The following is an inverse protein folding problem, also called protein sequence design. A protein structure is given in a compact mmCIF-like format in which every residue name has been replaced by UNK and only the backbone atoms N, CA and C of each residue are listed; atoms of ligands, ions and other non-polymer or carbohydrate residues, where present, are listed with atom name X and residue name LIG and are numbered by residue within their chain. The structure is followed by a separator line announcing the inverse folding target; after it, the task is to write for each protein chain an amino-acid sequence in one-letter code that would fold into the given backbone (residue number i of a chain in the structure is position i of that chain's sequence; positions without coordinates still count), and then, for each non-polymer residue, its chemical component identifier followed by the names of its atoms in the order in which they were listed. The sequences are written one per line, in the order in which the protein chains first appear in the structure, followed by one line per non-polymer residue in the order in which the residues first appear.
data_IF_308424707552
#
_entry.id   IF_308424707552
#
_cell.length_a   1.000
_cell.length_b   1.000
_cell.length_c   1.000
_cell.angle_alpha   90.00
_cell.angle_beta   90.00
_cell.angle_gamma   90.00
#
_symmetry.space_group_name_H-M   'P 1'
#
loop_
_entity.id
_entity.type
_entity.pdbx_description
1 polymer ?
#
# COMPACT_ATOMS: atom_id res chain seq x y z
N UNK A 1 -1.60 -19.87 -21.03
CA UNK A 1 -1.40 -19.19 -20.15
C UNK A 1 -1.03 -17.92 -19.88
N UNK A 2 -0.08 -17.33 -20.67
CA UNK A 2 0.41 -16.27 -21.24
C UNK A 2 -0.51 -15.65 -21.91
N UNK A 3 -1.40 -14.68 -21.49
CA UNK A 3 -2.53 -13.80 -21.99
C UNK A 3 -2.77 -12.46 -21.41
N UNK A 4 -3.82 -11.64 -22.20
CA UNK A 4 -4.21 -10.78 -20.92
C UNK A 4 -5.50 -11.40 -20.25
N UNK A 5 -5.93 -12.61 -20.70
CA UNK A 5 -7.31 -12.81 -20.14
C UNK A 5 -6.28 -13.72 -18.71
N UNK A 6 -5.40 -13.77 -18.87
CA UNK A 6 -4.64 -14.69 -17.73
C UNK A 6 -4.20 -13.93 -16.84
N UNK A 7 -3.79 -12.52 -17.16
CA UNK A 7 -3.44 -11.17 -16.07
C UNK A 7 -4.43 -11.25 -15.65
N UNK A 8 -5.64 -10.09 -16.08
CA UNK A 8 -6.98 -10.25 -15.74
C UNK A 8 -7.77 -11.34 -14.70
N UNK A 9 -7.17 -12.33 -14.86
CA UNK A 9 -8.13 -13.47 -13.85
C UNK A 9 -7.02 -12.77 -12.68
N UNK A 10 -5.68 -12.69 -12.62
CA UNK A 10 -4.54 -13.31 -11.71
C UNK A 10 -4.91 -12.27 -11.05
N UNK A 11 -5.07 -10.55 -11.56
CA UNK A 11 -4.98 -9.47 -10.40
C UNK A 11 -6.27 -9.34 -10.32
N UNK A 12 -7.56 -10.10 -10.30
CA UNK A 12 -8.85 -9.79 -10.30
C UNK A 12 -8.87 -11.04 -8.97
N UNK A 13 -8.17 -12.34 -8.93
CA UNK A 13 -8.24 -13.17 -7.88
C UNK A 13 -7.38 -12.47 -6.82
N UNK A 14 -6.51 -11.69 -6.75
CA UNK A 14 -5.64 -11.18 -5.49
C UNK A 14 -5.95 -9.78 -5.14
N UNK A 15 -6.56 -8.52 -5.74
CA UNK A 15 -7.10 -7.26 -5.65
C UNK A 15 -8.81 -7.51 -5.63
N UNK A 16 -9.48 -8.47 -5.35
CA UNK A 16 -10.38 -8.34 -5.05
C UNK A 16 -11.05 -7.76 -3.24
N UNK A 17 -10.29 -8.25 -2.69
CA UNK A 17 -10.02 -7.69 -1.16
C UNK A 17 -10.32 -6.46 -1.24
N UNK A 18 -10.08 -5.53 -1.82
CA UNK A 18 -9.97 -4.24 -2.02
C UNK A 18 -11.28 -3.63 -1.80
N UNK A 19 -12.07 -3.81 -2.97
CA UNK A 19 -13.25 -3.78 -3.34
C UNK A 19 -14.37 -4.48 -1.96
N UNK A 20 -14.02 -5.49 -1.92
CA UNK A 20 -14.80 -6.19 -0.34
C UNK A 20 -15.13 -5.94 0.54
N UNK A 21 -13.88 -5.13 0.87
CA UNK A 21 -13.97 -4.91 2.03
C UNK A 21 -14.23 -3.47 2.41
N UNK A 22 -14.14 -2.75 1.35
CA UNK A 22 -14.69 -1.04 1.62
C UNK A 22 -16.51 -1.34 1.26
N UNK A 23 -17.07 -2.22 0.35
CA UNK A 23 -18.21 -2.17 0.06
C UNK A 23 -18.86 -2.67 1.78
N UNK A 24 -18.49 -4.19 2.11
CA UNK A 24 -18.38 -4.76 3.11
C UNK A 24 -18.77 -3.82 4.38
N UNK A 25 -17.76 -2.90 5.02
CA UNK A 25 -17.60 -1.95 5.87
C UNK A 25 -19.02 -1.24 5.42
N UNK A 26 -19.28 -0.55 4.35
CA UNK A 26 -20.35 0.97 3.92
C UNK A 26 -21.50 -0.08 4.03
N UNK A 27 -21.34 -1.15 3.35
CA UNK A 27 -23.10 -2.29 4.03
C UNK A 27 -23.42 -2.25 5.54
N UNK A 28 -22.18 -2.76 6.55
CA UNK A 28 -22.59 -2.59 7.69
C UNK A 28 -22.75 -1.44 7.96
N UNK A 29 -22.63 -0.28 7.83
CA UNK A 29 -22.61 0.89 8.67
C UNK A 29 -24.17 1.57 8.01
N UNK A 30 -25.06 1.10 6.57
CA UNK A 30 -26.29 1.38 6.64
C UNK A 30 -27.36 1.23 7.58
N UNK A 31 -28.28 1.91 7.81
CA UNK A 31 -29.14 2.27 9.01
C UNK A 31 -29.95 0.92 8.48
N UNK A 32 -30.30 0.53 9.78
CA UNK A 32 -31.50 -0.50 9.67
C UNK A 32 -32.93 0.32 9.43
N UNK A 33 -32.71 1.15 9.23
CA UNK A 33 -34.04 1.69 9.27
C UNK A 33 -34.98 2.47 8.02
N UNK A 34 -33.73 2.25 7.00
CA UNK A 34 -33.50 2.71 5.39
C UNK A 34 -34.07 1.39 5.10
N UNK A 35 -33.74 0.52 5.28
CA UNK A 35 -33.89 -1.32 4.93
C UNK A 35 -34.94 -1.59 4.88
N UNK A 36 -35.75 -1.01 6.24
CA UNK A 36 -37.02 -1.36 6.79
C UNK A 36 -38.15 -0.80 6.27
N UNK A 37 -37.69 0.35 5.71
CA UNK A 37 -38.74 1.43 5.30
C UNK A 37 -38.68 0.97 3.63
N UNK A 38 -37.61 0.88 3.54
CA UNK A 38 -37.87 -0.22 1.62
C UNK A 38 -38.74 -1.01 1.61
N UNK A 39 -38.80 -1.85 2.41
CA UNK A 39 -39.77 -3.38 2.63
C UNK A 39 -41.26 -2.91 2.82
N UNK A 40 -41.39 -1.53 4.11
CA UNK A 40 -42.86 -0.93 4.01
C UNK A 40 -43.42 -0.68 2.67
N UNK A 41 -42.16 -0.13 2.00
CA UNK A 41 -43.05 0.39 0.72
C UNK A 41 -43.10 -1.06 -0.44
N UNK A 42 -42.86 -1.74 0.01
CA UNK A 42 -43.36 -3.04 -0.64
C UNK A 42 -41.71 -4.20 -1.64
N UNK A 43 -40.86 -3.23 -1.74
CA UNK A 43 -39.90 -3.87 -1.93
C UNK A 43 -38.68 -5.21 -1.52
N UNK A 44 -39.23 -6.21 -2.37
CA UNK A 44 -38.21 -7.49 -2.13
C UNK A 44 -37.00 -7.30 -1.82
N UNK A 45 -36.51 -8.08 -1.31
CA UNK A 45 -34.69 -8.38 -0.66
C UNK A 45 -33.94 -7.60 -2.05
N UNK A 46 -33.67 -8.36 -3.45
CA UNK A 46 -33.12 -7.88 -4.50
C UNK A 46 -33.45 -6.61 -4.95
N UNK A 47 -35.07 -6.07 -4.63
CA UNK A 47 -35.36 -4.77 -4.73
C UNK A 47 -34.81 -3.87 -3.71
N UNK A 48 -34.81 -4.10 -2.97
CA UNK A 48 -34.14 -3.20 -1.89
C UNK A 48 -32.43 -3.14 -1.79
N UNK A 49 -32.01 -4.18 -2.26
CA UNK A 49 -30.57 -4.35 -2.52
C UNK A 49 -30.24 -3.13 -4.03
N UNK A 50 -30.45 -3.58 -4.65
CA UNK A 50 -30.39 -2.56 -5.79
C UNK A 50 -30.52 -1.38 -6.29
N UNK A 51 -31.77 -0.80 -5.38
CA UNK A 51 -32.78 0.23 -5.83
C UNK A 51 -32.00 1.14 -4.20
N UNK A 52 -31.66 0.60 -3.07
CA UNK A 52 -31.39 1.87 -2.14
C UNK A 52 -29.68 1.35 -1.66
N UNK A 53 -29.66 -0.04 -0.89
CA UNK A 53 -28.09 -0.35 -0.32
C UNK A 53 -27.19 -0.31 -1.15
N UNK A 54 -27.18 -0.80 -2.63
CA UNK A 54 -26.17 -0.57 -3.79
C UNK A 54 -26.10 1.05 -3.95
N UNK A 55 -26.50 1.67 -4.37
CA UNK A 55 -26.37 3.05 -4.45
C UNK A 55 -26.29 3.94 -3.46
N UNK A 56 -26.51 4.00 -1.70
CA UNK A 56 -25.64 4.07 -1.26
C UNK A 56 -24.05 3.87 -0.72
N UNK A 57 -23.91 2.45 -0.88
CA UNK A 57 -22.49 1.74 -1.43
C UNK A 57 -21.67 2.15 -2.17
N UNK A 58 -22.54 2.75 -3.27
CA UNK A 58 -21.41 3.10 -4.17
C UNK A 58 -20.41 3.90 -4.14
N UNK A 59 -20.09 4.97 -3.47
CA UNK A 59 -19.01 5.71 -3.05
C UNK A 59 -17.58 4.85 -2.46
N UNK A 60 -17.98 3.75 -1.57
CA UNK A 60 -17.14 3.25 -1.07
C UNK A 60 -16.65 2.18 -2.02
N UNK A 61 -17.55 1.55 -2.96
CA UNK A 61 -17.50 0.56 -4.27
C UNK A 61 -16.38 1.17 -5.17
N UNK A 62 -16.55 2.48 -5.74
CA UNK A 62 -15.88 3.54 -6.08
C UNK A 62 -14.37 3.71 -5.65
N UNK A 63 -14.09 3.93 -4.70
CA UNK A 63 -12.90 4.30 -3.57
C UNK A 63 -12.39 2.93 -3.52
N UNK A 64 -12.86 1.64 -3.77
CA UNK A 64 -12.26 0.10 -3.78
C UNK A 64 -11.40 -0.31 -5.12
N UNK A 65 -12.32 0.41 -6.32
CA UNK A 65 -12.06 0.21 -7.62
C UNK A 65 -11.12 1.17 -8.06
N UNK A 66 -10.96 2.40 -7.29
CA UNK A 66 -9.77 3.23 -7.38
C UNK A 66 -8.56 2.98 -7.14
N UNK A 67 -8.97 2.11 -6.09
CA UNK A 67 -7.34 1.41 -5.28
C UNK A 67 -6.74 0.04 -6.39
N UNK A 68 -7.56 -0.57 -7.05
CA UNK A 68 -7.49 -1.51 -7.70
C UNK A 68 -6.84 -1.05 -9.11
N UNK A 69 -7.67 0.13 -9.49
CA UNK A 69 -7.10 0.18 -10.88
C UNK A 69 -5.26 1.04 -10.25
N UNK A 70 -5.44 1.69 -9.45
CA UNK A 70 -3.81 2.27 -8.79
C UNK A 70 -2.99 1.10 -8.67
N UNK A 71 -3.10 0.01 -8.12
CA UNK A 71 -2.58 -1.37 -8.22
C UNK A 71 -1.90 -1.78 -9.42
N UNK A 72 -3.42 -2.02 -10.03
CA UNK A 72 -2.79 -2.99 -11.62
C UNK A 72 -1.98 -1.60 -12.10
N UNK A 73 -2.17 -0.44 -12.56
CA UNK A 73 -1.42 0.13 -13.19
C UNK A 73 0.00 0.26 -12.86
N UNK A 74 0.26 0.67 -11.50
CA UNK A 74 1.37 0.30 -10.75
C UNK A 74 2.12 -1.02 -10.93
N UNK A 75 1.30 -2.63 -10.77
CA UNK A 75 1.88 -4.00 -11.18
C UNK A 75 2.50 -3.88 -12.58
N UNK A 76 3.95 -4.37 -12.44
CA UNK A 76 5.14 -4.53 -13.59
C UNK A 76 5.27 -6.07 -13.40
N UNK A 77 5.73 -6.85 -12.19
CA UNK A 77 5.96 -8.12 -12.58
C UNK A 77 4.79 -9.30 -12.94
N UNK A 78 3.44 -8.87 -12.68
CA UNK A 78 2.80 -9.82 -13.13
C UNK A 78 2.08 -9.42 -14.55
N UNK A 79 2.24 -8.21 -15.02
CA UNK A 79 1.92 -8.29 -16.44
C UNK A 79 3.31 -8.42 -17.20
N UNK A 80 4.17 -8.34 -17.00
CA UNK A 80 5.32 -8.58 -17.63
C UNK A 80 5.69 -10.28 -17.62
N UNK A 81 5.54 -11.23 -16.71
CA UNK A 81 4.95 -12.50 -16.80
C UNK A 81 4.14 -13.36 -17.42
N UNK A 82 2.87 -12.30 -17.91
CA UNK A 82 2.12 -12.90 -18.47
C UNK A 82 2.12 -12.32 -20.07
N UNK A 83 3.22 -11.24 -20.46
CA UNK A 83 3.60 -10.80 -21.35
C UNK A 83 2.16 -9.86 -22.32
N UNK A 84 2.08 -8.73 -21.08
CA UNK A 84 1.09 -7.81 -21.40
C UNK A 84 1.82 -6.46 -21.23
N UNK A 85 1.65 -6.02 -22.73
CA UNK A 85 2.91 -4.66 -22.93
C UNK A 85 1.92 -3.50 -22.36
N UNK A 86 2.33 -3.26 -21.12
CA UNK A 86 1.70 -2.30 -20.27
C UNK A 86 2.44 -0.99 -20.43
N UNK A 87 2.00 0.01 -19.55
CA UNK A 87 3.13 1.60 -19.52
C UNK A 87 3.65 1.14 -18.68
N UNK A 88 3.67 0.27 -17.36
CA UNK A 88 5.03 -0.38 -16.42
C UNK A 88 5.69 -0.82 -17.17
N UNK A 89 5.77 -1.76 -18.08
CA UNK A 89 6.91 -2.72 -18.64
C UNK A 89 7.67 -1.63 -20.18
N UNK A 90 6.62 -0.88 -20.27
CA UNK A 90 7.39 0.13 -21.57
C UNK A 90 8.50 0.94 -20.54
N UNK A 91 8.28 1.50 -19.50
CA UNK A 91 8.97 2.22 -18.87
C UNK A 91 10.50 1.43 -18.30
N UNK A 92 10.26 0.37 -18.18
CA UNK A 92 11.18 -0.98 -17.69
C UNK A 92 12.24 -0.98 -18.88
N UNK A 93 11.35 -1.36 -19.59
CA UNK A 93 11.82 -1.74 -21.65
C UNK A 93 12.97 -0.53 -22.03
N UNK A 94 12.22 0.65 -21.79
CA UNK A 94 13.19 1.89 -22.14
C UNK A 94 14.15 2.24 -21.63
N UNK A 95 13.96 2.17 -19.90
CA UNK A 95 15.41 2.30 -18.84
C UNK A 95 16.12 1.06 -19.37
N UNK A 96 15.79 0.17 -19.14
CA UNK A 96 16.71 -1.31 -18.85
C UNK A 96 17.42 -1.64 -19.86
N UNK A 97 16.41 -1.91 -21.06
CA UNK A 97 16.73 -2.28 -21.97
C UNK A 97 17.15 -1.51 -23.26
N UNK A 98 16.74 -0.40 -23.40
CA UNK A 98 17.30 0.34 -24.33
C UNK A 98 17.93 1.21 -24.10
N UNK A 99 18.41 1.66 -22.42
CA UNK A 99 19.58 2.79 -21.83
C UNK A 99 18.85 4.03 -22.53
N UNK A 100 17.53 3.90 -22.82
CA UNK A 100 16.69 5.27 -22.94
C UNK A 100 15.83 6.22 -21.65
N UNK A 101 16.68 6.63 -21.05
CA UNK A 101 16.43 7.72 -20.11
C UNK A 101 14.69 8.77 -20.17
N UNK A 102 15.03 8.80 -21.46
CA UNK A 102 14.14 9.88 -22.11
C UNK A 102 13.13 9.41 -22.40
N UNK A 103 13.07 8.49 -23.09
CA UNK A 103 11.63 7.79 -23.86
C UNK A 103 10.80 7.14 -21.89
N UNK A 104 11.64 6.60 -21.28
CA UNK A 104 10.98 6.23 -19.90
C UNK A 104 10.72 6.96 -19.57
N UNK A 105 11.03 8.87 -19.17
CA UNK A 105 10.70 9.49 -18.82
C UNK A 105 9.35 10.10 -19.44
N UNK A 106 8.92 10.14 -20.71
CA UNK A 106 8.25 10.30 -21.41
C UNK A 106 6.66 9.17 -21.34
N UNK A 107 7.20 8.07 -21.33
CA UNK A 107 6.30 7.27 -21.07
C UNK A 107 5.38 7.36 -19.51
N UNK A 108 6.33 7.43 -18.32
CA UNK A 108 6.53 7.63 -16.89
C UNK A 108 5.10 9.27 -17.18
N UNK A 109 5.22 10.25 -17.61
CA UNK A 109 4.70 11.29 -17.86
C UNK A 109 3.45 10.78 -18.23
N UNK A 110 3.43 9.97 -19.30
CA UNK A 110 2.25 9.67 -19.88
C UNK A 110 1.31 9.06 -18.72
N UNK A 111 1.86 8.31 -18.04
CA UNK A 111 1.26 7.42 -17.05
C UNK A 111 0.65 8.47 -15.94
N UNK A 112 1.35 9.34 -15.54
CA UNK A 112 1.15 10.27 -13.89
C UNK A 112 -0.22 11.12 -14.86
N UNK A 113 -0.51 11.11 -16.23
CA UNK A 113 -2.02 11.97 -16.55
C UNK A 113 -2.92 11.31 -15.93
N UNK A 114 -2.89 9.56 -16.30
CA UNK A 114 -4.16 8.42 -16.21
C UNK A 114 -3.97 8.47 -14.72
N UNK A 115 -3.11 8.51 -13.57
CA UNK A 115 -3.18 8.34 -12.39
C UNK A 115 -3.52 9.32 -11.75
N UNK A 116 -3.24 11.00 -12.20
CA UNK A 116 -4.23 12.17 -11.75
C UNK A 116 -5.49 12.20 -12.37
N UNK A 117 -5.98 11.63 -13.33
CA UNK A 117 -7.05 11.79 -14.03
C UNK A 117 -8.20 10.54 -12.95
N UNK A 118 -7.44 9.30 -12.61
CA UNK A 118 -8.01 8.52 -11.73
C UNK A 118 -8.13 8.97 -10.35
N UNK A 119 -7.23 10.14 -9.56
CA UNK A 119 -7.34 10.42 -8.85
C UNK A 119 -8.70 11.61 -8.37
N UNK A 120 -8.53 12.19 -9.90
CA UNK A 120 -9.57 13.01 -9.67
C UNK A 120 -11.41 12.67 -10.38
N UNK A 121 -11.09 11.65 -10.18
CA UNK A 121 -12.70 10.83 -10.58
C UNK A 121 -12.73 10.37 -9.68
N UNK A 122 -11.74 9.76 -8.60
CA UNK A 122 -12.11 9.27 -7.14
C UNK A 122 -12.94 9.95 -6.30
N UNK A 123 -12.26 11.58 -6.55
CA UNK A 123 -12.06 12.75 -5.72
C UNK A 123 -13.94 13.50 -5.42
N UNK A 124 -14.13 13.41 -7.04
CA UNK A 124 -15.25 13.66 -7.35
C UNK A 124 -16.71 12.69 -7.02
N UNK A 125 -16.00 11.34 -7.16
CA UNK A 125 -16.97 10.51 -6.85
C UNK A 125 -17.47 10.51 -5.09
N UNK A 126 -16.42 10.95 -3.98
CA UNK A 126 -15.92 11.07 -2.83
C UNK A 126 -17.09 12.47 -2.39
N UNK A 127 -16.66 13.28 -3.14
CA UNK A 127 -17.66 14.70 -3.01
C UNK A 127 -19.06 14.97 -2.71
N UNK A 128 -19.55 13.84 -3.75
CA UNK A 128 -20.98 13.97 -4.13
C UNK A 128 -21.71 12.71 -2.83
N UNK A 129 -20.73 11.87 -2.11
CA UNK A 129 -20.95 11.34 -1.00
C UNK A 129 -21.04 11.60 0.57
N UNK A 130 -21.25 12.59 0.99
CA UNK A 130 -21.84 13.20 1.97
C UNK A 130 -23.07 12.92 2.49
N UNK A 131 -22.81 12.09 2.96
CA UNK A 131 -24.15 11.45 3.98
C UNK A 131 -23.77 11.72 5.41
N UNK A 132 -24.71 12.30 5.66
CA UNK A 132 -24.76 12.67 7.27
C UNK A 132 -25.28 11.34 7.64
N UNK A 133 -24.33 10.56 8.46
CA UNK A 133 -24.60 9.44 9.40
C UNK A 133 -25.49 10.31 10.91
N UNK A 134 -26.74 10.09 10.34
CA UNK A 134 -27.49 9.96 11.73
C UNK A 134 -27.17 9.26 12.60
N UNK A 135 -26.92 9.36 14.30
CA UNK A 135 -26.19 8.49 14.99
C UNK A 135 -27.48 7.40 15.01
N UNK A 136 -27.58 6.67 14.20
CA UNK A 136 -28.87 5.77 14.80
C UNK A 136 -28.29 4.51 15.44
N UNK A 137 -28.84 4.36 16.97
CA UNK A 137 -27.91 2.89 17.53
C UNK A 137 -27.98 1.88 16.44
N UNK A 138 -26.50 1.37 16.90
CA UNK A 138 -26.18 -0.09 16.13
C UNK A 138 -26.91 -0.83 16.64
N UNK A 139 -28.07 -1.33 15.70
CA UNK A 139 -28.66 -2.05 15.79
C UNK A 139 -28.09 -3.36 14.81
N UNK A 140 -28.03 -4.62 15.58
CA UNK A 140 -27.07 -5.97 14.96
C UNK A 140 -27.92 -6.44 13.58
N UNK A 141 -27.34 -6.38 12.82
CA UNK A 141 -28.03 -7.01 11.21
C UNK A 141 -28.52 -8.08 11.79
N UNK A 142 -29.15 -8.60 11.30
CA UNK A 142 -30.71 -9.84 11.56
C UNK A 142 -30.16 -10.56 10.48
N UNK A 143 -29.45 -11.72 10.73
CA UNK A 143 -28.74 -12.70 10.37
C UNK A 143 -29.82 -13.41 9.23
N UNK A 144 -29.98 -13.68 8.41
CA UNK A 144 -30.72 -14.53 7.15
C UNK A 144 -30.46 -16.11 7.53
N UNK A 145 -31.47 -16.70 7.57
CA UNK A 145 -31.09 -18.28 7.59
C UNK A 145 -31.30 -18.75 6.02
N UNK A 146 -29.82 -18.86 5.50
CA UNK A 146 -30.32 -19.51 4.37
C UNK A 146 -30.58 -21.00 3.93
N UNK A 147 -31.21 -21.53 3.08
CA UNK A 147 -31.73 -22.54 2.89
C UNK A 147 -30.50 -23.67 2.41
N UNK A 148 -30.33 -25.12 3.49
CA UNK A 148 -28.69 -25.79 2.98
C UNK A 148 -28.58 -25.26 1.10
N UNK A 149 -28.91 -25.79 0.60
CA UNK A 149 -28.29 -25.71 -0.83
C UNK A 149 -27.72 -24.01 -0.99
N UNK A 150 -28.42 -23.15 -0.52
CA UNK A 150 -28.47 -21.42 -0.88
C UNK A 150 -26.99 -21.30 -0.02
N UNK A 151 -26.88 -21.95 1.17
CA UNK A 151 -25.59 -21.99 1.95
C UNK A 151 -24.63 -22.20 1.39
N UNK A 152 -24.77 -23.76 0.84
CA UNK A 152 -23.41 -24.39 -0.35
C UNK A 152 -22.81 -23.40 -1.15
N UNK A 153 -23.98 -22.87 -1.81
CA UNK A 153 -23.72 -21.95 -2.86
C UNK A 153 -23.29 -20.65 -2.44
N UNK A 154 -23.35 -20.30 -1.22
CA UNK A 154 -22.66 -18.94 -1.24
C UNK A 154 -21.45 -19.15 -0.61
N UNK A 155 -21.46 -20.38 0.41
CA UNK A 155 -20.11 -20.68 0.89
C UNK A 155 -18.82 -21.27 0.03
N UNK A 156 -19.43 -21.65 -1.05
CA UNK A 156 -18.72 -21.99 -2.49
C UNK A 156 -18.22 -20.95 -3.28
N UNK A 157 -19.40 -19.53 -3.45
CA UNK A 157 -18.79 -18.24 -4.14
C UNK A 157 -17.56 -17.74 -3.49
N UNK A 158 -17.82 -17.68 -2.06
CA UNK A 158 -17.24 -16.89 -1.07
C UNK A 158 -15.56 -17.46 -0.75
N UNK A 159 -15.68 -19.14 -1.08
CA UNK A 159 -14.20 -20.37 -0.49
C UNK A 159 -13.64 -19.65 -2.07
N UNK A 160 -14.13 -20.28 -3.42
CA UNK A 160 -13.48 -19.95 -4.67
C UNK A 160 -12.64 -19.40 -5.15
N UNK A 161 -12.62 -17.47 -4.71
CA UNK A 161 -11.83 -16.44 -4.36
C UNK A 161 -10.23 -16.67 -3.51
N UNK A 162 -10.77 -17.03 -2.47
CA UNK A 162 -9.74 -17.94 -1.55
C UNK A 162 -8.81 -18.48 -1.86
N UNK A 163 -9.83 -19.79 -2.29
CA UNK A 163 -8.85 -21.12 -2.64
C UNK A 163 -8.20 -20.55 -4.08
N UNK A 164 -8.78 -19.89 -5.10
CA UNK A 164 -7.65 -19.81 -6.39
C UNK A 164 -6.76 -18.93 -5.77
N UNK A 165 -7.02 -17.13 -5.55
CA UNK A 165 -6.69 -16.53 -5.26
C UNK A 165 -5.03 -16.58 -4.02
N UNK A 166 -5.31 -17.08 -3.40
CA UNK A 166 -4.55 -17.68 -1.45
C UNK A 166 -4.04 -18.67 -1.84
N UNK A 167 -4.62 -20.03 -1.46
CA UNK A 167 -4.60 -21.78 -1.00
C UNK A 167 -3.91 -21.99 -2.02
N UNK A 168 -4.69 -22.06 -3.48
CA UNK A 168 -3.73 -22.59 -4.46
C UNK A 168 -2.12 -22.11 -4.56
N UNK A 169 -1.91 -20.94 -5.15
CA UNK A 169 -0.82 -20.53 -5.28
C UNK A 169 0.35 -20.53 -3.60
N UNK A 170 -0.33 -20.51 -2.51
CA UNK A 170 0.50 -20.57 -1.26
C UNK A 170 0.54 -22.05 -1.19
N UNK A 171 -0.09 -23.36 -1.49
CA UNK A 171 0.33 -24.90 -1.37
C UNK A 171 1.40 -25.14 -2.32
N UNK A 172 1.41 -24.38 -3.57
CA UNK A 172 1.73 -24.69 -4.60
C UNK A 172 3.20 -24.09 -4.65
N UNK A 173 3.83 -22.70 -4.19
CA UNK A 173 4.83 -22.63 -3.79
C UNK A 173 5.56 -23.12 -2.46
N UNK A 174 4.76 -23.92 -1.36
CA UNK A 174 5.32 -24.08 -0.54
C UNK A 174 5.70 -25.56 -1.10
N UNK A 175 4.97 -26.20 -2.04
CA UNK A 175 5.52 -27.88 -2.32
C UNK A 175 6.89 -27.70 -3.07
N UNK A 176 6.91 -26.70 -4.03
CA UNK A 176 7.63 -26.22 -4.69
C UNK A 176 9.41 -25.90 -3.84
N UNK A 177 8.85 -24.74 -2.77
CA UNK A 177 9.89 -24.79 -1.68
C UNK A 177 10.39 -25.72 -0.69
N UNK A 178 9.70 -26.80 -0.40
CA UNK A 178 10.44 -28.12 0.22
C UNK A 178 11.32 -28.74 -0.60
N UNK A 179 11.43 -28.49 -1.81
CA UNK A 179 12.32 -29.10 -2.87
C UNK A 179 13.55 -28.48 -3.03
N UNK A 180 13.66 -27.19 -2.47
CA UNK A 180 14.69 -26.41 -2.36
C UNK A 180 14.99 -26.03 -1.28
N UNK A 181 14.86 -26.40 -0.25
CA UNK A 181 15.23 -25.95 1.21
C UNK A 181 16.81 -25.68 1.31
N UNK A 182 17.98 -26.03 0.47
CA UNK A 182 18.84 -25.75 0.63
C UNK A 182 19.68 -24.33 -0.05
N UNK A 183 18.41 -23.94 -0.53
CA UNK A 183 18.55 -22.57 -1.10
C UNK A 183 18.75 -21.53 -0.03
N UNK A 184 17.87 -21.78 1.69
CA UNK A 184 17.97 -21.37 2.88
C UNK A 184 19.16 -20.88 3.55
N UNK A 185 20.09 -22.09 3.39
CA UNK A 185 21.38 -22.01 3.76
C UNK A 185 22.40 -21.32 2.82
N UNK A 186 22.09 -21.17 1.18
CA UNK A 186 22.92 -19.91 1.01
C UNK A 186 23.17 -18.72 0.87
N UNK A 187 24.51 -18.20 1.22
CA UNK A 187 25.00 -16.94 1.79
C UNK A 187 24.36 -15.67 1.03
N UNK A 188 24.10 -16.19 -0.56
CA UNK A 188 23.57 -15.12 -1.33
C UNK A 188 21.68 -15.01 -1.17
N UNK A 189 21.23 -15.98 -0.95
CA UNK A 189 20.17 -16.21 -0.54
C UNK A 189 19.88 -14.72 0.86
N UNK A 190 20.45 -15.49 1.94
CA UNK A 190 20.49 -14.72 3.20
C UNK A 190 20.43 -13.44 2.75
N UNK A 191 21.74 -12.92 1.97
CA UNK A 191 21.32 -11.65 1.79
C UNK A 191 20.92 -10.67 0.87
N UNK A 192 20.18 -11.03 0.04
CA UNK A 192 19.31 -10.46 -0.02
C UNK A 192 17.46 -10.28 0.59
N UNK A 193 17.61 -11.31 1.68
CA UNK A 193 17.05 -12.28 2.43
C UNK A 193 16.95 -10.41 3.23
N UNK A 194 18.16 -10.10 4.37
CA UNK A 194 18.67 -8.97 5.14
C UNK A 194 19.18 -7.74 4.45
N UNK A 195 19.05 -7.58 3.17
CA UNK A 195 18.74 -6.27 2.41
C UNK A 195 17.33 -5.98 2.32
N UNK A 196 16.03 -7.05 2.14
CA UNK A 196 15.07 -6.86 2.02
C UNK A 196 14.38 -6.71 3.47
N UNK A 197 14.88 -7.22 4.21
CA UNK A 197 14.51 -6.21 6.03
C UNK A 197 15.12 -5.45 6.16
N UNK A 198 16.55 -5.34 5.84
CA UNK A 198 17.30 -3.96 6.73
C UNK A 198 16.00 -2.74 5.66
N UNK A 199 15.96 -2.89 3.95
CA UNK A 199 15.34 -1.76 3.79
C UNK A 199 14.25 -1.33 3.96
N UNK A 200 13.40 -2.74 3.90
CA UNK A 200 11.93 -1.92 4.67
C UNK A 200 11.98 -1.57 6.02
N UNK A 201 12.69 -2.03 7.04
CA UNK A 201 12.77 -1.52 8.48
C UNK A 201 13.18 -0.08 8.39
N UNK A 202 14.37 -0.01 7.44
CA UNK A 202 14.73 1.45 7.30
C UNK A 202 13.50 2.34 6.43
N UNK A 203 12.93 2.16 5.93
CA UNK A 203 12.21 3.13 5.42
C UNK A 203 10.63 2.76 6.53
N UNK A 204 10.53 1.90 6.88
CA UNK A 204 9.24 1.74 7.61
C UNK A 204 9.45 2.93 8.52
N UNK A 205 10.37 2.71 9.63
CA UNK A 205 10.80 3.77 10.60
C UNK A 205 10.90 5.03 10.41
N UNK A 206 11.79 5.26 9.36
CA UNK A 206 11.86 6.94 8.77
C UNK A 206 10.49 7.38 8.27
N UNK A 207 9.57 7.21 7.39
CA UNK A 207 8.37 6.84 6.93
C UNK A 207 7.48 7.18 8.43
N UNK A 208 7.29 6.53 9.17
CA UNK A 208 6.69 7.05 10.54
C UNK A 208 7.39 8.00 11.38
N UNK A 209 8.54 8.22 11.63
CA UNK A 209 9.08 9.53 11.95
C UNK A 209 8.37 10.53 11.25
N UNK A 210 8.50 10.61 9.82
CA UNK A 210 8.47 11.52 9.57
C UNK A 210 6.80 11.95 9.60
N UNK A 211 5.84 11.30 9.34
CA UNK A 211 4.70 11.01 9.32
C UNK A 211 4.46 11.42 10.72
N UNK A 212 4.80 11.72 12.21
CA UNK A 212 4.23 12.01 13.60
C UNK A 212 4.98 13.20 13.36
N UNK A 213 5.84 13.92 13.13
CA UNK A 213 6.62 15.37 12.68
C UNK A 213 5.36 15.69 11.89
N UNK A 214 4.97 15.29 10.88
CA UNK A 214 3.91 16.18 10.26
C UNK A 214 2.87 16.31 10.57
N UNK A 215 1.96 15.23 11.27
CA UNK A 215 0.77 15.08 11.86
C UNK A 215 0.56 15.76 13.08
N UNK A 216 1.99 15.88 13.79
CA UNK A 216 2.32 16.63 15.05
C UNK A 216 2.15 18.22 15.01
N UNK A 217 3.23 18.77 13.78
CA UNK A 217 3.07 19.61 13.49
C UNK A 217 1.89 20.51 13.02
N UNK A 218 0.98 19.53 11.85
CA UNK A 218 -0.30 20.04 11.92
C UNK A 218 -0.99 20.25 13.10
N UNK A 219 -1.28 19.64 13.77
CA UNK A 219 -2.14 19.26 15.14
C UNK A 219 -1.86 21.04 15.65
N UNK A 220 -0.54 21.13 16.13
CA UNK A 220 0.16 22.32 16.89
C UNK A 220 -0.40 23.91 16.14
N UNK A 221 0.04 24.16 15.09
CA UNK A 221 -0.73 24.78 13.93
C UNK A 221 -1.35 24.75 12.73
N UNK A 222 -2.60 24.37 13.08
CA UNK A 222 -3.54 23.85 12.23
C UNK A 222 -4.02 25.14 11.72
N UNK A 223 -3.95 26.25 11.87
CA UNK A 223 -3.96 27.18 10.68
C UNK A 223 -3.12 27.66 10.06
N UNK A 224 -1.77 27.34 9.86
CA UNK A 224 -0.75 27.54 9.07
C UNK A 224 -0.80 26.49 7.42
N UNK A 225 -1.17 27.58 6.33
CA UNK A 225 -1.94 26.98 4.67
C UNK A 225 -0.59 26.40 4.34
N UNK A 226 0.51 26.48 5.09
CA UNK A 226 2.14 26.08 4.24
C UNK A 226 1.83 24.08 4.98
N UNK A 227 1.95 23.95 6.41
CA UNK A 227 1.98 22.65 6.84
C UNK A 227 0.37 21.86 6.20
N UNK A 228 -1.01 22.70 6.15
CA UNK A 228 -1.71 22.03 5.66
C UNK A 228 -1.23 21.50 4.12
N UNK A 229 -0.61 22.58 3.35
CA UNK A 229 -0.12 21.74 1.60
C UNK A 229 1.09 20.81 1.76
N UNK A 230 2.20 20.72 2.75
CA UNK A 230 2.66 19.84 2.84
C UNK A 230 2.04 18.61 3.33
N UNK A 231 0.97 18.34 4.40
CA UNK A 231 0.42 17.02 4.56
C UNK A 231 -0.37 16.63 3.31
N UNK A 232 -0.74 17.39 2.15
CA UNK A 232 -1.27 17.25 1.24
C UNK A 232 -0.80 16.60 0.43
N UNK A 233 0.41 17.25 0.08
CA UNK A 233 1.70 16.47 -0.98
C UNK A 233 2.01 15.50 -0.38
N UNK A 234 2.30 15.05 0.93
CA UNK A 234 3.11 13.88 1.65
C UNK A 234 1.86 13.04 1.18
N UNK A 235 0.80 12.94 0.95
CA UNK A 235 -0.24 12.00 1.24
C UNK A 235 -0.33 11.67 -0.73
N UNK A 236 0.35 12.24 -1.82
CA UNK A 236 -0.20 11.69 -2.63
C UNK A 236 0.94 10.84 -3.53
N UNK A 237 2.14 10.38 -2.67
CA UNK A 237 3.05 10.07 -2.80
C UNK A 237 3.03 8.11 -2.80
N UNK A 238 1.80 7.54 -2.32
CA UNK A 238 1.46 6.58 -2.61
C UNK A 238 0.67 6.47 -3.51
N UNK A 239 0.14 7.05 -4.35
CA UNK A 239 -0.74 7.19 -5.77
C UNK A 239 -0.01 7.47 -6.64
N UNK A 240 1.55 7.54 -6.86
CA UNK A 240 2.83 7.71 -7.74
C UNK A 240 3.00 5.97 -7.97
N UNK A 241 2.82 5.64 -8.99
CA UNK A 241 3.95 4.20 -9.51
C UNK A 241 5.14 4.30 -9.04
N UNK A 242 5.49 3.43 -9.26
CA UNK A 242 6.88 2.86 -8.46
C UNK A 242 7.89 3.27 -9.49
N UNK A 243 7.69 2.67 -10.73
CA UNK A 243 8.26 2.97 -11.79
C UNK A 243 8.64 4.30 -12.30
N UNK A 244 7.01 5.57 -11.90
CA UNK A 244 7.24 6.35 -12.08
C UNK A 244 7.82 7.84 -11.20
N UNK A 245 8.21 7.02 -10.31
CA UNK A 245 8.56 7.67 -8.74
C UNK A 245 10.60 7.24 -9.01
N UNK A 246 10.71 6.16 -9.42
CA UNK A 246 12.28 5.79 -9.49
C UNK A 246 12.50 6.55 -10.86
N UNK A 247 11.99 7.03 -12.11
CA UNK A 247 12.67 8.12 -13.09
C UNK A 247 12.61 9.36 -11.78
N UNK A 248 11.54 9.73 -11.43
CA UNK A 248 11.25 11.28 -10.99
C UNK A 248 12.49 10.97 -9.56
N UNK A 249 13.23 10.08 -9.07
CA UNK A 249 14.12 9.99 -8.16
C UNK A 249 15.46 9.87 -8.82
N UNK A 250 15.85 9.17 -9.71
CA UNK A 250 16.96 9.06 -10.02
C UNK A 250 17.53 10.10 -11.01
N UNK A 251 17.21 10.67 -11.81
CA UNK A 251 17.34 11.78 -13.04
C UNK A 251 18.15 12.84 -12.18
N UNK A 252 17.08 13.59 -10.82
CA UNK A 252 17.98 14.78 -9.90
C UNK A 252 18.92 14.39 -9.10
N UNK A 253 18.77 13.03 -8.56
CA UNK A 253 20.17 12.92 -7.75
C UNK A 253 21.44 12.02 -8.46
N UNK A 254 21.34 11.67 -9.60
CA UNK A 254 22.08 11.77 -10.32
C UNK A 254 22.72 12.68 -10.87
N UNK A 255 21.87 14.20 -11.54
CA UNK A 255 22.10 14.86 -11.84
C UNK A 255 23.33 15.60 -10.33
N UNK A 256 22.79 15.57 -9.50
CA UNK A 256 23.07 16.19 -8.25
C UNK A 256 24.60 15.59 -8.15
N UNK A 257 24.66 14.01 -8.00
CA UNK A 257 25.66 13.52 -7.70
C UNK A 257 26.95 14.03 -9.06
N UNK A 258 26.67 14.20 -9.83
CA UNK A 258 27.33 14.13 -11.02
C UNK A 258 27.87 15.73 -10.92
N UNK A 259 27.14 16.84 -10.68
CA UNK A 259 27.29 18.09 -10.32
C UNK A 259 28.93 18.13 -8.91
N UNK A 260 28.23 17.43 -7.94
CA UNK A 260 29.33 17.15 -7.11
C UNK A 260 30.19 16.94 -7.31
N UNK A 261 30.63 15.94 -7.88
CA UNK A 261 31.88 14.66 -8.45
C UNK A 261 32.60 15.72 -9.87
N UNK A 262 31.99 16.56 -10.31
CA UNK A 262 32.30 17.45 -11.10
C UNK A 262 33.11 18.60 -10.53
N UNK A 263 32.56 19.64 -9.34
CA UNK A 263 32.90 20.10 -8.43
C UNK A 263 34.30 20.07 -7.87
N UNK A 264 34.61 18.10 -7.14
CA UNK A 264 35.07 18.22 -6.13
C UNK A 264 36.22 17.72 -7.20
N UNK A 265 36.20 17.25 -8.46
CA UNK A 265 37.59 16.88 -9.39
C UNK A 265 38.39 18.34 -9.53
N UNK A 266 37.51 19.21 -9.97
CA UNK A 266 38.14 20.77 -10.59
C UNK A 266 38.87 21.42 -9.10
N UNK A 267 38.00 21.56 -7.89
CA UNK A 267 38.55 22.28 -7.21
C UNK A 267 39.50 21.52 -6.08
N UNK A 268 39.53 20.23 -5.85
CA UNK A 268 40.04 18.96 -4.71
C UNK A 268 40.26 18.53 -5.30
N UNK A 269 40.82 17.88 -6.62
CA UNK A 269 40.91 16.64 -7.21
C UNK A 269 40.97 15.36 -6.69
N UNK A 270 39.63 15.56 -6.63
CA UNK A 270 39.01 14.21 -5.94
C UNK A 270 37.49 13.45 -6.68
N UNK A 271 37.61 12.32 -6.74
CA UNK A 271 35.97 11.61 -7.37
C UNK A 271 35.46 11.44 -6.61
N UNK A 272 34.21 11.79 -6.20
CA UNK A 272 33.60 11.52 -4.72
C UNK A 272 32.43 9.89 -5.72
N UNK A 273 32.58 9.88 -7.22
CA UNK A 273 31.50 8.83 -7.25
C UNK A 273 30.20 9.35 -6.88
N UNK A 274 29.16 8.08 -7.33
CA UNK A 274 27.83 8.17 -6.79
C UNK A 274 27.55 8.23 -4.99
N UNK A 275 27.06 9.70 -4.97
CA UNK A 275 27.32 9.59 -2.97
C UNK A 275 25.70 9.24 -2.89
N UNK A 276 25.05 9.65 -3.73
CA UNK A 276 23.28 8.84 -3.60
C UNK A 276 22.19 8.08 -4.34
N UNK A 277 22.78 8.44 -5.76
CA UNK A 277 21.73 7.66 -6.89
C UNK A 277 22.39 5.99 -6.97
N UNK A 278 23.67 5.84 -6.54
CA UNK A 278 24.73 5.00 -6.81
C UNK A 278 24.60 3.63 -5.23
N UNK A 279 23.31 4.38 -4.34
CA UNK A 279 23.48 3.66 -2.66
C UNK A 279 22.25 2.92 -2.24
N UNK A 280 21.97 2.75 -1.38
CA UNK A 280 20.54 1.92 -1.06
C UNK A 280 19.70 3.53 -0.61
N UNK A 281 20.40 4.73 -0.44
CA UNK A 281 19.95 6.05 -0.11
C UNK A 281 18.91 6.24 -0.94
N UNK A 282 18.85 5.91 -2.33
CA UNK A 282 17.48 6.37 -3.14
C UNK A 282 16.48 5.61 -3.16
N UNK A 283 16.43 4.07 -2.67
CA UNK A 283 15.52 3.36 -2.83
C UNK A 283 14.77 3.74 -1.32
N UNK A 284 15.58 4.16 0.09
CA UNK A 284 14.88 4.09 1.55
C UNK A 284 14.26 5.63 0.62
N UNK A 285 14.54 6.67 0.01
CA UNK A 285 14.43 8.12 -0.09
C UNK A 285 12.98 7.91 -0.51
N UNK A 286 12.58 6.84 -2.18
CA UNK A 286 11.87 6.86 -2.85
C UNK A 286 10.67 5.72 -1.87
N UNK A 287 11.23 4.97 -1.27
CA UNK A 287 10.07 4.38 -0.27
C UNK A 287 9.61 4.95 0.70
N UNK A 288 10.41 6.32 1.29
CA UNK A 288 9.68 7.03 2.03
C UNK A 288 8.81 8.24 1.20
N UNK A 289 9.34 8.60 0.22
CA UNK A 289 8.20 9.29 -0.67
C UNK A 289 6.84 8.50 -1.01
N UNK A 290 6.79 7.41 -1.33
CA UNK A 290 5.56 6.53 -1.58
C UNK A 290 4.77 6.33 -0.43
N UNK A 291 5.63 5.55 0.61
CA UNK A 291 4.47 4.80 1.63
C UNK A 291 4.41 6.06 2.99
N UNK A 292 4.68 7.12 2.99
CA UNK A 292 4.52 8.37 3.85
C UNK A 292 3.13 8.42 4.25
N UNK A 293 2.26 8.40 2.94
CA UNK A 293 0.73 8.65 2.95
C UNK A 293 0.17 7.35 3.45
N UNK A 294 0.64 5.78 3.87
CA UNK A 294 0.34 4.77 4.25
C UNK A 294 0.68 5.13 6.44
N UNK A 295 1.71 5.19 6.23
CA UNK A 295 2.43 5.30 8.04
C UNK A 295 1.37 6.85 8.49
N UNK A 296 1.06 8.15 7.41
CA UNK A 296 0.34 9.15 7.68
C UNK A 296 -0.80 9.07 8.25
N UNK A 297 -1.53 8.52 7.21
CA UNK A 297 -3.06 7.95 7.64
C UNK A 297 -3.15 7.46 8.99
N UNK A 298 -2.28 6.54 9.06
CA UNK A 298 -2.27 5.45 10.53
C UNK A 298 -2.31 6.63 11.78
N UNK A 299 -1.49 7.22 11.84
CA UNK A 299 -0.71 8.26 12.97
C UNK A 299 -1.80 9.44 13.14
N UNK A 300 -2.61 9.94 11.51
CA UNK A 300 -3.71 11.16 12.15
C UNK A 300 -4.97 10.60 12.23
N UNK A 301 -5.07 9.41 11.93
CA UNK A 301 -6.50 8.98 12.50
C UNK A 301 -6.08 8.13 14.10
N UNK A 302 -4.92 7.95 14.44
CA UNK A 302 -4.88 7.65 15.99
C UNK A 302 -4.58 8.97 16.96
N UNK A 303 -4.05 10.08 16.13
CA UNK A 303 -4.03 11.43 16.78
C UNK A 303 -5.47 12.26 16.80
N UNK A 304 -5.88 11.75 16.07
CA UNK A 304 -7.78 12.11 15.96
C UNK A 304 -8.42 11.51 17.11
N UNK A 305 -7.92 10.53 17.37
CA UNK A 305 -8.67 10.29 18.94
C UNK A 305 -8.71 11.03 20.57
N UNK A 306 -6.94 11.75 20.42
CA UNK A 306 -6.57 12.35 21.47
C UNK A 306 -7.36 14.03 21.63
N UNK A 307 -7.83 14.05 22.36
CA UNK A 307 -8.82 15.11 22.50
C UNK A 307 -8.08 16.59 23.11
N UNK A 308 -8.51 17.29 22.73
CA UNK A 308 -7.80 18.90 23.08
C UNK A 308 -7.44 19.18 24.38
N UNK A 309 -8.23 18.47 25.15
CA UNK A 309 -8.64 18.69 26.75
C UNK A 309 -7.29 17.79 27.00
N UNK A 310 -6.95 17.23 26.84
CA UNK A 310 -5.77 15.89 27.10
C UNK A 310 -4.15 17.16 27.07
N UNK A 311 -4.20 18.10 26.01
CA UNK A 311 -2.77 18.78 25.83
C UNK A 311 -3.38 20.31 26.50
N UNK A 312 -4.31 20.52 26.56
CA UNK A 312 -4.84 21.97 27.83
C UNK A 312 -4.10 21.10 29.27
N UNK A 313 -4.53 19.76 29.49
CA UNK A 313 -4.31 19.13 30.84
C UNK A 313 -2.89 18.85 31.20
N UNK A 314 -1.86 18.69 29.79
CA UNK A 314 -0.64 18.54 29.64
C UNK A 314 0.57 20.11 30.28
N UNK A 315 -0.25 21.38 29.27
CA UNK A 315 0.33 22.65 29.53
C UNK A 315 0.37 22.88 31.01
N UNK A 316 -1.30 22.71 31.41
CA UNK A 316 -1.34 23.18 33.11
C UNK A 316 -0.63 22.56 33.86
N UNK A 317 -0.12 21.42 33.76
CA UNK A 317 0.82 20.68 34.65
C UNK A 317 2.05 20.85 34.10
N UNK A 318 2.64 22.04 33.18
CA UNK A 318 4.01 23.15 33.05
C UNK A 318 4.40 21.88 32.20
N UNK A 319 4.22 20.77 31.41
CA UNK A 319 4.48 19.89 30.17
C UNK A 319 5.02 21.06 28.90
N UNK A 320 5.75 21.38 28.31
CA UNK A 320 6.61 21.65 27.06
C UNK A 320 5.55 20.67 25.76
N UNK A 321 6.11 20.78 24.42
CA UNK A 321 5.16 20.74 23.73
C UNK A 321 6.25 19.61 22.81
N UNK A 322 7.30 18.93 23.25
CA UNK A 322 8.34 18.24 23.27
C UNK A 322 7.53 17.16 24.06
N UNK A 323 7.63 17.33 25.57
CA UNK A 323 7.24 16.69 26.53
C UNK A 323 5.99 15.93 26.27
N UNK A 324 4.68 16.85 26.10
CA UNK A 324 3.38 16.01 25.67
C UNK A 324 3.55 15.65 24.64
N UNK A 325 4.31 15.50 23.61
CA UNK A 325 4.43 14.52 22.16
C UNK A 325 5.21 13.08 23.30
N UNK A 326 5.66 13.10 24.15
CA UNK A 326 6.34 12.05 24.42
C UNK A 326 5.66 11.21 25.15
N UNK A 327 5.34 11.82 26.70
CA UNK A 327 4.79 11.46 27.53
C UNK A 327 3.35 10.87 27.43
N UNK A 328 2.55 11.91 26.21
CA UNK A 328 1.12 11.76 26.39
C UNK A 328 1.28 11.23 24.94
N UNK A 329 1.17 11.48 23.94
CA UNK A 329 0.62 11.33 22.87
C UNK A 329 1.52 10.29 21.89
N UNK A 330 2.67 9.96 21.96
CA UNK A 330 3.26 8.69 21.34
C UNK A 330 2.81 7.26 22.09
N UNK A 331 2.61 7.41 23.65
CA UNK A 331 1.86 6.55 23.93
C UNK A 331 0.22 6.08 23.90
N UNK A 332 -0.08 7.02 23.92
CA UNK A 332 -1.84 7.03 23.22
C UNK A 332 -1.86 6.63 21.88
N UNK A 333 -1.49 6.97 21.23
CA UNK A 333 -1.10 6.65 19.26
C UNK A 333 -0.15 5.48 18.87
N UNK A 334 0.16 4.66 19.94
CA UNK A 334 1.02 3.60 19.52
C UNK A 334 0.98 2.33 19.27
N UNK A 335 -0.21 2.29 18.94
CA UNK A 335 -1.20 1.44 18.14
C UNK A 335 -1.31 1.76 16.81
N UNK A 336 -1.96 2.76 16.40
CA UNK A 336 -1.41 3.34 15.09
C UNK A 336 0.05 3.77 14.56
N UNK A 337 0.35 4.22 14.99
CA UNK A 337 2.22 3.98 14.63
C UNK A 337 3.03 2.69 14.64
N UNK A 338 2.97 2.09 15.35
CA UNK A 338 2.89 0.59 15.13
C UNK A 338 2.43 -0.44 13.73
N UNK A 339 1.16 -0.11 13.23
CA UNK A 339 0.02 -0.27 12.49
C UNK A 339 0.57 0.44 11.21
N UNK A 340 1.09 1.44 11.54
CA UNK A 340 1.89 2.38 10.14
C UNK A 340 3.23 1.68 9.71
N UNK A 341 3.89 1.63 10.69
CA UNK A 341 5.59 0.59 10.28
C UNK A 341 5.53 -0.48 9.69
N UNK A 342 4.04 -1.67 10.71
CA UNK A 342 4.11 -2.94 9.88
C UNK A 342 3.20 -2.44 8.54
N UNK A 343 2.47 -2.08 7.84
CA UNK A 343 2.03 -1.70 6.68
C UNK A 343 2.83 -1.15 6.01
N UNK A 344 3.76 -0.15 6.29
CA UNK A 344 4.71 0.28 5.23
C UNK A 344 5.93 -0.89 5.40
N UNK A 345 6.33 -1.38 6.12
CA UNK A 345 7.34 -3.03 6.56
C UNK A 345 6.74 -3.89 4.82
N UNK A 346 5.95 -4.17 4.83
CA UNK A 346 5.08 -5.66 4.22
C UNK A 346 5.40 -4.80 2.84
N UNK A 347 4.96 -3.25 2.70
CA UNK A 347 4.44 -2.76 1.14
C UNK A 347 5.87 -2.39 0.82
N UNK A 348 7.26 -2.12 1.55
CA UNK A 348 8.57 -2.03 1.09
C UNK A 348 9.10 -3.60 0.84
N UNK A 349 8.95 -4.70 1.69
CA UNK A 349 9.26 -5.98 1.49
C UNK A 349 9.16 -6.22 0.10
N UNK A 350 8.17 -6.46 -0.64
CA UNK A 350 7.39 -6.96 -1.67
C UNK A 350 7.49 -6.02 -2.82
N UNK A 351 8.01 -4.29 -2.77
CA UNK A 351 7.92 -3.49 -3.61
C UNK A 351 9.05 -4.11 -4.69
N UNK A 352 8.66 -4.09 -6.03
CA UNK A 352 9.67 -4.25 -7.27
C UNK A 352 9.95 -3.07 -7.96
N UNK A 353 8.70 -2.61 -8.47
CA UNK A 353 9.03 -1.62 -9.89
C UNK A 353 10.47 -0.54 -9.04
N UNK A 354 10.17 0.53 -7.99
CA UNK A 354 11.34 1.37 -7.83
C UNK A 354 12.59 0.40 -7.47
N UNK A 355 12.55 -0.81 -7.26
CA UNK A 355 13.43 -1.55 -6.36
C UNK A 355 14.34 -1.50 -8.05
N UNK A 356 13.81 -2.21 -8.94
CA UNK A 356 14.58 -2.58 -10.31
C UNK A 356 15.19 -1.66 -10.84
N UNK A 357 14.85 -0.45 -11.01
CA UNK A 357 15.60 0.82 -11.23
C UNK A 357 16.47 1.31 -10.28
N UNK A 358 15.77 0.97 -8.94
CA UNK A 358 16.65 2.39 -8.05
C UNK A 358 18.37 1.88 -7.63
N UNK A 359 18.01 0.23 -7.36
CA UNK A 359 18.70 -0.12 -6.66
C UNK A 359 20.35 -0.75 -7.43
N UNK A 360 21.22 -0.30 -6.14
CA UNK A 360 22.53 -0.33 -6.74
C UNK A 360 23.10 -1.59 -6.73
N UNK A 361 24.25 -1.49 -7.60
CA UNK A 361 25.10 -2.91 -8.14
C UNK A 361 25.33 -3.64 -6.90
N UNK A 362 24.77 -4.92 -7.32
CA UNK A 362 24.64 -6.37 -6.31
C UNK A 362 24.08 -5.90 -4.73
N UNK A 363 22.94 -5.35 -5.29
CA UNK A 363 22.14 -4.96 -3.96
C UNK A 363 20.36 -5.37 -4.79
N UNK A 364 20.58 -6.72 -4.62
CA UNK A 364 19.16 -7.81 -4.84
C UNK A 364 18.71 -7.81 -3.73
N UNK A 365 17.30 -7.66 -3.65
CA UNK A 365 16.35 -7.97 -2.76
C UNK A 365 15.21 -8.89 -2.67
N UNK A 366 14.69 -10.35 -1.97
CA UNK A 366 13.97 -10.91 -2.28
C UNK A 366 13.11 -10.99 -3.19
N UNK A 367 12.13 -9.82 -3.40
CA UNK A 367 11.66 -9.12 -4.74
C UNK A 367 12.15 -9.25 -6.19
N UNK A 368 13.14 -8.65 -6.06
CA UNK A 368 13.87 -8.66 -7.32
C UNK A 368 14.52 -10.12 -7.87
N UNK A 369 15.23 -10.54 -6.59
CA UNK A 369 15.47 -11.95 -7.23
C UNK A 369 14.47 -13.04 -7.62
N UNK A 370 13.69 -12.64 -6.76
CA UNK A 370 11.75 -13.41 -7.14
C UNK A 370 11.59 -13.34 -9.05
N UNK A 371 11.31 -11.79 -9.30
CA UNK A 371 11.26 -11.44 -10.29
C UNK A 371 12.57 -12.10 -11.44
N UNK A 372 13.55 -11.59 -11.33
CA UNK A 372 14.36 -12.64 -12.09
C UNK A 372 14.47 -14.33 -12.10
N UNK A 373 13.93 -14.85 -11.40
CA UNK A 373 13.90 -16.02 -11.74
C UNK A 373 12.66 -16.61 -12.56
N UNK A 374 11.36 -15.72 -11.94
CA UNK A 374 10.60 -16.14 -12.78
C UNK A 374 10.32 -15.71 -13.82
N UNK A 375 11.30 -14.47 -14.60
CA UNK A 375 11.45 -14.24 -16.06
C UNK A 375 12.04 -15.02 -16.34
N UNK A 376 13.12 -15.91 -16.17
CA UNK A 376 13.81 -16.75 -16.41
C UNK A 376 13.09 -18.35 -16.56
N UNK A 377 11.79 -18.27 -16.13
CA UNK A 377 10.67 -19.21 -15.86
C UNK A 377 11.15 -20.58 -15.24
N UNK A 378 11.94 -19.82 -13.67
CA UNK A 378 12.57 -20.94 -13.57
C UNK A 378 11.63 -20.92 -11.78
N UNK A 379 10.86 -20.74 -11.47
CA UNK A 379 9.54 -20.81 -10.37
C UNK A 379 9.61 -21.50 -9.36
N UNK A 380 10.33 -22.73 -9.75
CA UNK A 380 10.61 -24.01 -8.78
C UNK A 380 11.94 -23.00 -7.67
N UNK A 381 12.93 -22.42 -8.53
CA UNK A 381 13.70 -21.96 -7.73
C UNK A 381 14.11 -20.61 -7.02
N UNK A 382 13.06 -19.42 -7.13
CA UNK A 382 12.59 -18.30 -6.56
C UNK A 382 11.20 -18.81 -5.23
N UNK A 383 10.79 -19.73 -5.48
CA UNK A 383 9.45 -20.46 -4.58
C UNK A 383 10.02 -20.38 -2.97
N UNK A 384 11.04 -20.32 -2.76
CA UNK A 384 11.86 -19.97 -1.07
C UNK A 384 11.38 -18.54 -0.45
N UNK A 385 12.08 -17.60 -1.63
CA UNK A 385 12.10 -16.14 -1.47
C UNK A 385 10.58 -15.90 -1.55
N UNK A 386 9.48 -16.38 -2.64
CA UNK A 386 7.64 -15.67 -2.43
C UNK A 386 7.65 -16.15 -1.43
N UNK A 387 7.68 -17.40 -0.98
CA UNK A 387 7.15 -17.61 0.61
C UNK A 387 7.61 -17.06 1.52
N UNK A 388 9.00 -16.50 1.69
CA UNK A 388 9.04 -15.94 2.69
C UNK A 388 8.54 -14.82 2.66
N UNK A 389 8.68 -13.78 1.44
CA UNK A 389 7.75 -12.46 1.01
C UNK A 389 6.09 -12.99 2.08
N UNK A 390 5.71 -14.03 1.74
CA UNK A 390 4.03 -14.05 2.09
C UNK A 390 3.91 -14.24 3.63
N UNK A 391 5.02 -15.32 4.11
CA UNK A 391 5.17 -15.47 5.60
C UNK A 391 5.16 -14.10 6.13
N UNK A 392 6.27 -13.30 5.92
CA UNK A 392 6.73 -11.99 6.49
C UNK A 392 5.45 -11.31 6.28
N UNK A 393 4.66 -10.95 5.24
CA UNK A 393 3.58 -10.13 4.89
C UNK A 393 2.21 -10.80 6.11
N UNK A 394 1.77 -11.98 6.17
CA UNK A 394 0.73 -12.66 7.01
C UNK A 394 1.06 -12.17 8.61
N UNK A 395 1.91 -11.70 9.10
CA UNK A 395 2.73 -11.96 10.38
C UNK A 395 1.80 -10.01 10.77
N UNK A 396 2.00 -9.09 10.25
CA UNK A 396 1.25 -8.10 10.40
C UNK A 396 -0.29 -7.84 10.72
N UNK A 397 -0.79 -8.87 9.14
CA UNK A 397 -2.06 -9.06 9.05
C UNK A 397 -2.62 -9.74 10.76
N UNK A 398 -2.16 -10.85 11.14
CA UNK A 398 -2.71 -11.05 12.14
C UNK A 398 -2.41 -10.69 13.28
N UNK A 399 -1.54 -9.76 13.06
CA UNK A 399 -1.51 -8.51 14.66
C UNK A 399 -2.27 -8.03 14.52
N UNK A 400 -2.33 -7.39 13.83
CA UNK A 400 -3.83 -6.01 13.47
C UNK A 400 -4.86 -6.34 13.30
N UNK A 401 -5.16 -7.74 12.89
CA UNK A 401 -6.29 -8.78 13.18
C UNK A 401 -7.16 -8.67 14.74
N UNK A 402 -5.88 -9.19 15.76
CA UNK A 402 -6.00 -9.84 17.22
C UNK A 402 -6.24 -8.16 17.98
N UNK A 403 -5.56 -6.88 16.89
CA UNK A 403 -5.54 -5.85 17.91
C UNK A 403 -6.97 -4.85 17.73
N UNK A 404 -7.92 -5.24 16.79
CA UNK A 404 -9.45 -4.73 16.10
C UNK A 404 -10.11 -5.48 16.79
N UNK A 405 -9.97 -6.76 17.48
CA UNK A 405 -10.91 -7.84 18.13
C UNK A 405 -10.77 -7.67 19.52
N UNK A 406 -9.50 -7.33 20.38
CA UNK A 406 -9.75 -6.81 21.61
C UNK A 406 -10.50 -5.61 21.79
N UNK A 407 -9.97 -4.60 20.67
CA UNK A 407 -10.48 -2.79 21.16
C UNK A 407 -12.17 -3.49 21.10
N UNK A 408 -12.97 -3.75 19.87
CA UNK A 408 -14.15 -4.37 20.27
C UNK A 408 -14.86 -4.74 21.46
N UNK A 409 -14.08 -6.14 22.39
CA UNK A 409 -14.39 -6.91 23.88
C UNK A 409 -14.40 -5.80 24.46
N UNK A 410 -14.00 -4.37 24.64
CA UNK A 410 -13.70 -3.54 26.14
C UNK A 410 -14.08 -2.69 25.84
N UNK A 411 -15.36 -2.59 24.67
CA UNK A 411 -16.58 -1.99 24.65
C UNK A 411 -18.20 -2.55 24.09
#
# INVERSE_FOLDING_TARGET
IRSIGGAILMLTLVLYPYVYLLARASFLEQSMSIRDASRMLGCNPWQSFYRVSLPIARPAIAVGLSLVSMETINDFGTVDYFAVKSMSAGIYDAWLNMGNVGAAAQIASLMMVFVVLLITLERMARAKSRQYSSADRYRTIERYRLTPQRAWLATLACALPVLFGFAVPFITLADMSLAHLDQFADNDFLGYATNSFTLSATSALLAAAIAVIIAYSKRLHASKRSLQIAARLSNLGYALPGAVLAIGVIVPLAAFDNSVDAFMREYVGISTGLLLSGTPFALVFAYCVRFLAVSGGSVESSLAKVTPSMDMAARSLGANTLRTLHEVHLPLIRGGLLTGILVVFVDCMKELPATLILRPFNYDTLATFVYQYASDERIEACSPAALLIVLVGIIPVILLSRTITATRQSR
#
